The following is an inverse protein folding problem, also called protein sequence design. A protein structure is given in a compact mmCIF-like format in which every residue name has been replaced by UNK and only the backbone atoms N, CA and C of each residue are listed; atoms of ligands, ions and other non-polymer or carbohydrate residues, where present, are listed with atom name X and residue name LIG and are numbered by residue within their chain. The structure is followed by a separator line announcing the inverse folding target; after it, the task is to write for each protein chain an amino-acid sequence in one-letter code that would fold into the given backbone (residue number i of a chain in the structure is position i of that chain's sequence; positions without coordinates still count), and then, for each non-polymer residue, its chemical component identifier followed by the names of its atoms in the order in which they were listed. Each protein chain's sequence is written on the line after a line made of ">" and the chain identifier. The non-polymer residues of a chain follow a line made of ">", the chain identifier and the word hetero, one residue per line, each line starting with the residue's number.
data_IF_322796325849
#
_entry.id   IF_322796325849
#
_cell.length_a   1.000
_cell.length_b   1.000
_cell.length_c   1.000
_cell.angle_alpha   90.00
_cell.angle_beta   90.00
_cell.angle_gamma   90.00
#
_symmetry.space_group_name_H-M   'P 1'
#
loop_
_entity.id
_entity.type
_entity.pdbx_description
1 polymer ?
#
# COMPACT_ATOMS: atom_id res chain seq x y z
N UNK A 1 -17.78 5.26 17.00
CA UNK A 1 -18.84 5.85 16.20
C UNK A 1 -17.69 7.29 14.86
N UNK A 2 -16.97 7.33 15.44
CA UNK A 2 -16.26 8.54 14.60
C UNK A 2 -15.27 7.64 13.44
N UNK A 3 -14.61 6.47 13.77
CA UNK A 3 -14.39 5.31 12.37
C UNK A 3 -14.76 5.27 11.46
N UNK A 4 -16.44 5.20 10.98
CA UNK A 4 -16.93 5.32 10.36
C UNK A 4 -17.08 6.65 9.25
N UNK A 5 -16.04 7.06 9.55
CA UNK A 5 -16.37 8.19 8.49
C UNK A 5 -15.33 8.76 7.85
N UNK A 6 -14.11 7.47 8.29
CA UNK A 6 -12.40 7.57 7.87
C UNK A 6 -12.24 5.82 6.61
N UNK A 7 -12.70 5.03 6.96
CA UNK A 7 -12.93 3.48 6.58
C UNK A 7 -13.97 3.39 5.60
N UNK A 8 -13.79 2.94 4.11
CA UNK A 8 -15.33 3.18 3.42
C UNK A 8 -14.95 1.74 2.90
N UNK A 9 -15.07 0.68 3.49
CA UNK A 9 -15.07 -0.73 3.27
C UNK A 9 -16.22 -1.43 2.30
N UNK A 10 -16.31 -2.04 1.29
CA UNK A 10 -17.27 -2.77 0.78
C UNK A 10 -17.18 -4.04 0.69
N UNK A 11 -18.18 -4.97 1.21
CA UNK A 11 -18.05 -6.27 0.90
C UNK A 11 -18.22 -7.15 -0.41
N UNK A 12 -18.86 -6.18 -1.52
CA UNK A 12 -19.13 -6.97 -2.32
C UNK A 12 -18.16 -6.72 -3.66
N UNK A 13 -17.87 -7.99 -4.25
CA UNK A 13 -16.56 -8.51 -4.92
C UNK A 13 -17.31 -8.20 -6.31
N UNK A 14 -16.28 -7.50 -7.07
CA UNK A 14 -16.48 -7.39 -8.54
C UNK A 14 -15.69 -8.39 -9.55
N UNK A 15 -15.23 -9.01 -8.86
CA UNK A 15 -14.54 -10.20 -9.50
C UNK A 15 -13.16 -10.64 -8.73
N UNK A 16 -12.87 -11.41 -9.24
CA UNK A 16 -11.42 -12.09 -9.28
C UNK A 16 -10.45 -12.63 -9.86
N UNK A 17 -8.97 -12.08 -9.47
CA UNK A 17 -7.68 -12.70 -10.68
C UNK A 17 -8.26 -13.75 -11.73
N UNK A 18 -8.94 -14.85 -11.40
CA UNK A 18 -9.57 -15.64 -12.55
C UNK A 18 -9.87 -15.20 -13.61
N UNK A 19 -10.84 -14.05 -13.46
CA UNK A 19 -11.42 -13.53 -14.29
C UNK A 19 -10.78 -12.87 -15.64
N UNK A 20 -9.41 -12.11 -14.42
CA UNK A 20 -8.74 -11.57 -15.49
C UNK A 20 -7.14 -12.08 -16.24
N UNK A 21 -7.60 -13.64 -16.11
CA UNK A 21 -6.65 -14.62 -16.19
C UNK A 21 -5.04 -14.40 -16.04
N UNK A 22 -4.98 -14.48 -14.52
CA UNK A 22 -4.58 -14.09 -13.78
C UNK A 22 -4.71 -15.28 -12.62
N UNK A 23 -3.11 -16.08 -12.71
CA UNK A 23 -2.75 -17.63 -11.46
C UNK A 23 -3.27 -16.72 -10.34
N UNK A 24 -3.70 -17.51 -9.34
CA UNK A 24 -4.07 -16.72 -7.89
C UNK A 24 -4.46 -18.24 -6.95
N UNK A 25 -4.37 -18.09 -5.64
CA UNK A 25 -4.17 -18.59 -4.51
C UNK A 25 -5.41 -17.41 -3.75
N UNK A 26 -6.40 -18.03 -3.31
CA UNK A 26 -7.79 -17.30 -2.43
C UNK A 26 -6.84 -17.90 -0.86
N UNK A 27 -6.13 -16.53 -0.19
CA UNK A 27 -5.84 -17.02 1.06
C UNK A 27 -6.71 -16.57 2.45
N UNK A 28 -6.96 -16.86 3.32
CA UNK A 28 -7.47 -16.26 4.69
C UNK A 28 -5.87 -16.69 5.40
N UNK A 29 -6.20 -15.63 6.55
CA UNK A 29 -4.81 -15.63 7.24
C UNK A 29 -5.51 -15.68 8.69
N UNK A 30 -4.83 -15.55 10.19
CA UNK A 30 -5.51 -14.67 11.10
C UNK A 30 -4.67 -14.05 11.65
N UNK A 31 -5.07 -12.74 12.12
CA UNK A 31 -4.24 -12.19 13.08
C UNK A 31 -3.72 -12.12 14.34
N UNK A 32 -2.97 -11.63 15.03
CA UNK A 32 -2.44 -11.84 16.41
C UNK A 32 -3.92 -11.94 17.32
N UNK A 33 -4.23 -11.03 17.13
CA UNK A 33 -5.75 -10.33 18.28
C UNK A 33 -7.07 -11.18 17.37
N UNK A 34 -6.86 -12.51 16.65
CA UNK A 34 -7.88 -13.65 16.19
C UNK A 34 -8.78 -12.94 15.14
N UNK A 35 -8.72 -12.21 14.30
CA UNK A 35 -9.27 -11.67 13.61
C UNK A 35 -8.80 -11.99 12.00
N UNK A 36 -9.56 -12.98 11.37
CA UNK A 36 -9.18 -13.71 9.95
C UNK A 36 -9.29 -12.73 8.95
N UNK A 37 -8.63 -12.98 8.28
CA UNK A 37 -8.11 -11.78 6.89
C UNK A 37 -8.43 -12.54 5.90
N UNK A 38 -8.48 -12.23 4.65
CA UNK A 38 -8.78 -12.58 3.11
C UNK A 38 -7.70 -11.67 2.21
N UNK A 39 -7.21 -12.77 1.64
CA UNK A 39 -6.21 -11.81 0.60
C UNK A 39 -6.34 -12.48 -0.78
N UNK A 40 -5.72 -12.19 -1.63
CA UNK A 40 -5.19 -13.02 -2.90
C UNK A 40 -3.38 -13.15 -3.35
N UNK A 41 -2.82 -14.21 -3.55
CA UNK A 41 -1.42 -14.55 -3.89
C UNK A 41 -1.13 -14.79 -5.22
N UNK A 42 -0.80 -13.97 -6.29
CA UNK A 42 -0.80 -13.83 -7.19
C UNK A 42 0.89 -14.15 -7.52
N UNK A 43 1.22 -15.50 -7.91
CA UNK A 43 2.47 -16.15 -7.62
C UNK A 43 2.89 -15.48 -9.51
N UNK A 44 4.00 -14.75 -9.85
CA UNK A 44 4.75 -14.44 -10.36
C UNK A 44 5.82 -15.36 -11.13
N UNK A 45 7.06 -14.50 -11.94
CA UNK A 45 8.23 -15.24 -12.34
C UNK A 45 9.46 -15.12 -11.51
N UNK A 46 9.33 -13.94 -11.02
CA UNK A 46 10.66 -12.72 -10.51
C UNK A 46 10.24 -13.86 -9.05
N UNK A 47 11.80 -13.74 -8.48
CA UNK A 47 11.88 -13.77 -6.90
C UNK A 47 11.20 -13.11 -6.25
N UNK A 48 11.41 -11.61 -6.40
CA UNK A 48 10.62 -10.72 -5.35
C UNK A 48 9.16 -10.51 -5.09
N UNK A 49 8.93 -10.58 -4.26
CA UNK A 49 7.51 -10.75 -3.59
C UNK A 49 6.82 -9.13 -3.12
N UNK A 50 5.65 -8.66 -4.10
CA UNK A 50 5.52 -7.53 -2.90
C UNK A 50 4.32 -7.88 -2.53
N UNK A 51 4.64 -6.99 -1.33
CA UNK A 51 3.27 -7.17 -0.38
C UNK A 51 2.44 -5.57 -0.08
N UNK A 52 1.09 -5.71 -0.73
CA UNK A 52 0.09 -4.59 -1.11
C UNK A 52 -0.54 -4.40 -0.21
N UNK A 53 -0.43 -3.31 -0.23
CA UNK A 53 -1.44 -2.34 0.78
C UNK A 53 -2.24 -1.09 0.22
N UNK A 54 -3.57 -1.65 -0.24
CA UNK A 54 -4.57 -1.20 -0.61
C UNK A 54 -4.74 -0.13 0.22
N UNK A 55 -5.22 1.10 -1.35
CA UNK A 55 -6.41 2.66 -0.72
C UNK A 55 -7.18 2.48 -0.24
N UNK A 56 -7.80 3.41 1.03
CA UNK A 56 -9.14 3.06 1.79
C UNK A 56 -10.33 2.50 1.36
N UNK A 57 -10.74 3.08 -0.12
CA UNK A 57 -12.59 2.87 -0.38
C UNK A 57 -12.04 1.08 -1.44
N UNK A 58 -13.60 0.61 -1.31
CA UNK A 58 -13.57 -0.70 -1.99
C UNK A 58 -13.23 -2.19 -1.02
N UNK A 59 -12.44 -3.13 -1.54
CA UNK A 59 -12.02 -4.08 -1.37
C UNK A 59 -10.82 -4.42 -2.49
N UNK A 60 -9.79 -5.46 -2.46
CA UNK A 60 -9.35 -5.61 -3.37
C UNK A 60 -9.78 -6.24 -4.64
N UNK A 61 -11.35 -6.30 -4.98
CA UNK A 61 -11.32 -6.86 -6.34
C UNK A 61 -11.12 -5.15 -6.94
N UNK A 62 -11.63 -4.14 -6.47
CA UNK A 62 -11.36 -3.09 -7.17
C UNK A 62 -9.76 -2.76 -7.62
N UNK A 63 -9.37 -3.48 -7.29
CA UNK A 63 -7.58 -3.35 -7.61
C UNK A 63 -7.16 -3.92 -8.87
N UNK A 64 -8.66 -4.98 -9.52
CA UNK A 64 -7.97 -6.11 -10.59
C UNK A 64 -7.40 -5.42 -11.52
N UNK A 65 -7.89 -4.37 -12.23
CA UNK A 65 -6.82 -3.68 -13.47
C UNK A 65 -5.88 -3.54 -13.17
N UNK A 66 -5.62 -2.71 -12.11
CA UNK A 66 -3.86 -2.45 -11.88
C UNK A 66 -3.22 -3.84 -11.20
N UNK A 67 -3.34 -4.55 -10.69
CA UNK A 67 -3.00 -5.68 -10.56
C UNK A 67 -2.53 -6.44 -11.86
N UNK A 68 -3.55 -6.62 -12.92
CA UNK A 68 -3.28 -7.19 -13.78
C UNK A 68 -1.91 -6.31 -14.61
N UNK A 69 -2.55 -5.50 -14.42
CA UNK A 69 -0.91 -4.31 -15.15
C UNK A 69 0.25 -4.55 -14.60
N UNK A 70 0.45 -4.90 -13.50
CA UNK A 70 1.16 -4.78 -12.54
C UNK A 70 2.22 -5.92 -12.87
N UNK A 71 0.85 -7.05 -12.59
CA UNK A 71 1.42 -8.38 -12.90
C UNK A 71 2.28 -8.55 -14.42
N UNK A 72 1.62 -8.45 -15.39
CA UNK A 72 2.16 -8.74 -16.88
C UNK A 72 3.08 -7.89 -17.11
N UNK A 73 3.54 -6.59 -16.28
CA UNK A 73 4.54 -5.63 -16.78
C UNK A 73 5.74 -6.10 -15.88
N UNK A 74 5.85 -6.86 -14.66
CA UNK A 74 6.55 -6.93 -13.93
C UNK A 74 7.16 -8.15 -13.16
N UNK A 75 6.05 -8.88 -13.59
CA UNK A 75 6.13 -10.53 -13.64
C UNK A 75 6.51 -11.03 -12.13
N UNK A 76 6.38 -9.73 -11.10
CA UNK A 76 6.46 -10.26 -9.88
C UNK A 76 5.43 -11.05 -8.99
N UNK A 77 5.86 -11.70 -7.90
CA UNK A 77 4.55 -12.41 -6.95
C UNK A 77 3.75 -11.15 -6.58
N UNK A 78 2.59 -11.02 -6.08
CA UNK A 78 2.02 -10.30 -5.91
C UNK A 78 0.80 -10.84 -4.62
N UNK A 79 0.72 -10.34 -3.43
CA UNK A 79 0.03 -10.61 -2.25
C UNK A 79 -0.67 -9.05 -1.98
N UNK A 80 -1.73 -9.48 -2.08
CA UNK A 80 -2.75 -8.39 -1.81
C UNK A 80 -3.74 -8.90 -0.95
N UNK A 81 -3.95 -7.98 0.17
CA UNK A 81 -5.46 -8.11 0.94
C UNK A 81 -6.08 -7.10 1.77
N UNK A 82 -7.29 -7.77 1.73
CA UNK A 82 -8.25 -7.09 2.89
C UNK A 82 -8.06 -6.58 4.16
N UNK A 83 -8.03 -5.19 4.65
CA UNK A 83 -8.14 -5.22 5.76
C UNK A 83 -8.99 -5.35 6.33
N UNK A 84 -9.10 -5.33 8.06
CA UNK A 84 -10.04 -5.99 8.88
C UNK A 84 -11.59 -5.17 8.59
N UNK A 85 -12.26 -5.77 8.21
CA UNK A 85 -13.65 -5.21 7.51
C UNK A 85 -13.76 -4.73 6.42
N UNK A 86 -12.87 -4.97 5.58
CA UNK A 86 -13.00 -4.71 3.99
C UNK A 86 -13.58 -6.62 3.31
N UNK A 87 -14.16 -5.89 2.59
CA UNK A 87 -13.97 -7.53 1.54
C UNK A 87 -14.79 -8.37 2.49
N UNK A 88 -13.60 -9.47 2.40
CA UNK A 88 -14.30 -10.77 2.75
C UNK A 88 -13.62 -11.00 4.18
N UNK A 89 -12.45 -10.01 4.73
CA UNK A 89 -11.57 -9.92 6.00
C UNK A 89 -12.54 -9.54 7.12
N UNK A 90 -12.89 -10.39 8.03
CA UNK A 90 -13.61 -10.40 9.74
C UNK A 90 -13.44 -8.65 10.13
N UNK A 91 -14.02 -8.70 11.47
CA UNK A 91 -13.80 -7.66 12.47
C UNK A 91 -14.20 -6.04 12.09
N UNK A 92 -13.80 -4.93 12.60
CA UNK A 92 -13.75 -3.62 12.21
C UNK A 92 -12.48 -2.91 11.85
N UNK A 93 -12.64 -1.92 11.32
CA UNK A 93 -11.53 -1.12 10.68
C UNK A 93 -11.20 -0.08 11.65
N UNK A 94 -9.67 -0.04 12.23
CA UNK A 94 -9.27 1.25 13.06
C UNK A 94 -7.68 1.18 12.71
N UNK A 95 -7.16 2.54 12.82
CA UNK A 95 -6.01 2.75 12.55
C UNK A 95 -4.92 1.23 13.29
N UNK A 96 -5.23 1.17 14.43
CA UNK A 96 -4.57 0.11 15.10
C UNK A 96 -4.74 -1.41 14.66
N UNK A 97 -5.60 -1.76 14.09
CA UNK A 97 -6.26 -3.27 13.81
C UNK A 97 -5.84 -2.89 12.11
N UNK A 98 -5.56 -2.20 11.32
CA UNK A 98 -4.70 -1.87 9.96
C UNK A 98 -3.27 -2.61 10.48
N UNK A 99 -2.50 -1.86 11.19
CA UNK A 99 -1.41 -2.10 11.83
C UNK A 99 -1.01 -3.93 11.84
N UNK A 100 -1.99 -4.32 13.10
CA UNK A 100 -1.79 -5.54 13.46
C UNK A 100 -2.32 -6.52 11.75
N UNK A 101 -3.37 -5.64 11.03
CA UNK A 101 -3.75 -6.74 9.70
C UNK A 101 -2.08 -6.60 8.87
N UNK A 102 -1.58 -5.83 8.83
CA UNK A 102 -0.11 -5.76 7.72
C UNK A 102 1.03 -6.74 8.99
N UNK A 103 0.81 -6.57 9.76
CA UNK A 103 2.00 -7.67 10.91
C UNK A 103 1.61 -9.05 10.36
N UNK A 104 -0.10 -9.08 10.58
CA UNK A 104 0.04 -10.98 10.49
C UNK A 104 -0.13 -11.29 8.10
N UNK A 105 -0.26 -9.95 7.64
CA UNK A 105 -0.08 -10.10 6.13
C UNK A 105 1.49 -10.79 5.86
N UNK A 106 2.48 -10.43 6.29
CA UNK A 106 3.44 -10.06 6.74
C UNK A 106 4.34 -11.45 6.82
N UNK A 107 3.49 -11.42 8.35
CA UNK A 107 3.80 -13.10 8.78
C UNK A 107 3.15 -14.31 8.32
N UNK A 108 2.13 -14.04 7.26
CA UNK A 108 1.82 -14.77 6.44
C UNK A 108 2.92 -15.27 5.21
N UNK A 109 3.47 -14.29 4.71
CA UNK A 109 4.22 -14.61 3.85
C UNK A 109 5.95 -15.27 4.25
N UNK A 110 5.94 -14.92 5.95
CA UNK A 110 7.09 -15.68 6.29
C UNK A 110 7.11 -16.99 6.50
N UNK A 111 5.92 -17.70 6.23
CA UNK A 111 5.20 -18.96 6.49
C UNK A 111 5.73 -20.04 4.48
N UNK A 112 5.31 -19.45 3.62
CA UNK A 112 5.46 -19.82 2.87
C UNK A 112 6.75 -19.97 2.20
N UNK A 113 6.80 -21.01 1.55
CA UNK A 113 8.03 -21.79 1.19
C UNK A 113 8.65 -21.66 -0.35
N UNK A 114 7.70 -21.26 -0.98
CA UNK A 114 7.69 -20.90 -2.18
C UNK A 114 7.91 -19.23 -3.16
N UNK A 115 8.37 -18.56 -1.90
CA UNK A 115 8.91 -17.61 -2.03
C UNK A 115 10.43 -17.19 -1.75
N UNK A 116 11.19 -16.24 -1.61
CA UNK A 116 12.39 -15.61 -0.83
C UNK A 116 11.67 -14.73 -0.38
N UNK A 117 11.88 -14.95 1.21
CA UNK A 117 11.10 -14.15 2.49
C UNK A 117 11.94 -12.62 3.00
N UNK A 118 13.40 -12.91 1.86
CA UNK A 118 14.76 -11.61 2.11
C UNK A 118 13.95 -10.75 1.06
N UNK A 119 13.10 -11.19 0.35
CA UNK A 119 13.39 -10.67 -1.26
C UNK A 119 11.65 -9.85 -1.37
N UNK A 120 11.02 -9.45 -0.01
CA UNK A 120 9.90 -8.76 -0.15
C UNK A 120 9.70 -7.35 -0.16
N UNK A 121 9.06 -6.68 -1.28
CA UNK A 121 9.01 -5.57 -1.06
C UNK A 121 7.64 -4.83 -0.80
N UNK A 122 7.74 -3.67 0.08
CA UNK A 122 6.01 -3.05 0.61
C UNK A 122 6.09 -2.39 -0.25
N UNK A 123 4.81 -2.46 -0.73
CA UNK A 123 4.04 -1.53 -1.82
C UNK A 123 2.72 -1.10 -0.97
N UNK A 124 2.46 0.73 -0.98
CA UNK A 124 1.30 1.39 -0.10
C UNK A 124 1.22 2.52 -1.29
N UNK A 125 -0.74 1.99 -1.18
CA UNK A 125 -1.30 3.29 -1.93
C UNK A 125 -1.92 3.86 -1.26
N UNK A 126 -2.05 5.36 -1.04
CA UNK A 126 -3.02 6.33 -0.45
C UNK A 126 -2.87 6.03 1.11
N UNK A 127 -4.24 5.50 1.88
CA UNK A 127 -4.19 4.79 3.09
C UNK A 127 -2.78 3.68 3.31
N UNK A 128 -3.12 2.76 2.43
CA UNK A 128 -1.78 1.81 2.68
C UNK A 128 -0.76 2.51 1.98
N UNK A 129 -0.58 3.38 1.84
CA UNK A 129 0.89 4.00 2.19
C UNK A 129 1.18 4.14 3.68
N UNK A 130 0.89 4.55 4.75
CA UNK A 130 0.61 5.36 5.67
C UNK A 130 0.58 3.27 6.81
N UNK A 131 0.26 2.60 6.21
CA UNK A 131 0.28 1.67 6.79
C UNK A 131 1.57 0.77 6.38
N UNK A 132 1.86 0.83 5.04
CA UNK A 132 3.07 0.06 4.85
C UNK A 132 4.68 0.84 5.95
N UNK A 133 4.61 2.15 5.67
CA UNK A 133 5.58 2.88 6.58
C UNK A 133 5.76 2.63 7.82
N UNK A 134 4.64 2.26 8.82
CA UNK A 134 4.74 1.84 9.96
C UNK A 134 4.73 0.17 10.02
N UNK A 135 4.82 -0.63 9.01
CA UNK A 135 5.35 -2.32 9.44
C UNK A 135 6.46 -1.90 8.85
N UNK A 136 7.28 -1.04 7.70
CA UNK A 136 8.41 -0.68 7.67
C UNK A 136 9.42 -0.04 8.59
N UNK A 137 9.03 0.85 9.59
CA UNK A 137 9.15 0.93 10.56
C UNK A 137 9.59 0.22 11.52
N UNK A 138 9.66 -1.18 11.60
CA UNK A 138 9.45 -2.10 12.58
C UNK A 138 9.72 -3.31 11.78
N UNK A 139 10.25 -3.54 10.48
CA UNK A 139 10.13 -4.88 10.31
C UNK A 139 11.54 -4.51 9.02
N UNK A 140 12.36 -5.50 8.37
CA UNK A 140 12.93 -4.70 7.04
C UNK A 140 12.39 -5.56 6.29
N UNK A 141 12.47 -4.84 4.57
CA UNK A 141 12.02 -5.28 3.68
C UNK A 141 12.94 -4.67 2.38
N UNK A 142 12.91 -5.82 1.57
CA UNK A 142 13.75 -5.39 0.56
C UNK A 142 13.82 -3.85 -0.52
N UNK A 143 12.65 -3.38 -0.33
CA UNK A 143 12.28 -2.03 -0.66
C UNK A 143 10.74 -1.38 -0.11
N UNK A 144 10.73 0.16 -0.13
CA UNK A 144 9.89 0.25 -0.03
C UNK A 144 8.90 1.61 -1.32
N UNK A 145 7.94 1.14 -1.67
CA UNK A 145 7.14 1.90 -2.93
C UNK A 145 6.08 2.57 -1.83
N UNK A 146 5.87 4.00 -2.32
CA UNK A 146 5.11 4.54 -1.93
C UNK A 146 3.97 5.28 -2.96
N UNK A 147 2.80 5.15 -2.94
CA UNK A 147 2.08 5.84 -4.09
C UNK A 147 1.02 6.61 -3.38
N UNK A 148 0.63 7.89 -3.89
CA UNK A 148 -0.47 8.85 -3.49
C UNK A 148 -0.27 8.94 -2.32
N UNK A 149 0.56 9.04 -1.51
CA UNK A 149 0.56 8.74 -0.03
C UNK A 149 0.39 9.74 0.93
N UNK A 150 -0.34 10.51 2.76
CA UNK A 150 0.28 11.73 2.83
C UNK A 150 1.29 11.26 3.97
N UNK A 151 1.67 12.85 4.69
CA UNK A 151 2.87 12.78 5.79
C UNK A 151 1.93 12.23 7.26
N UNK A 152 1.02 12.67 7.36
CA UNK A 152 0.14 12.37 8.46
C UNK A 152 -1.62 12.57 7.98
N UNK A 153 -2.46 11.75 8.64
CA UNK A 153 -3.69 12.14 8.42
C UNK A 153 -4.12 13.43 8.85
N UNK A 154 -3.59 13.67 10.03
CA UNK A 154 -4.18 15.38 10.88
C UNK A 154 -3.31 16.61 9.58
N UNK A 155 -2.29 16.09 9.44
CA UNK A 155 -1.52 16.87 8.45
C UNK A 155 -2.17 17.25 7.00
N UNK A 156 -2.72 15.99 6.38
CA UNK A 156 -3.71 16.35 5.21
C UNK A 156 -4.99 16.49 5.56
N UNK A 157 -6.11 16.12 6.58
CA UNK A 157 -7.28 16.98 6.99
C UNK A 157 -7.68 18.46 7.14
N UNK A 158 -6.43 18.72 7.90
CA UNK A 158 -5.99 20.40 7.85
C UNK A 158 -6.02 20.85 6.91
N UNK A 159 -5.29 20.52 5.70
CA UNK A 159 -5.18 21.15 4.92
C UNK A 159 -6.30 21.20 4.28
N UNK A 160 -7.34 20.21 3.58
CA UNK A 160 -8.52 20.14 3.05
C UNK A 160 -10.06 20.60 3.80
N UNK A 161 -9.36 20.70 5.70
CA UNK A 161 -10.75 21.06 6.54
C UNK A 161 -9.73 21.78 7.37
N UNK A 162 -9.69 23.24 7.09
CA UNK A 162 -9.27 23.92 8.37
C UNK A 162 -9.89 24.06 9.54
N UNK A 163 -10.92 23.84 9.76
CA UNK A 163 -12.20 23.41 11.19
C UNK A 163 -11.67 22.17 11.59
N UNK A 164 -10.86 21.23 11.46
CA UNK A 164 -10.97 20.20 11.79
C UNK A 164 -9.50 20.30 12.87
N UNK A 165 -9.20 20.10 13.59
CA UNK A 165 -8.68 20.09 15.06
C UNK A 165 -8.40 18.67 15.86
N UNK A 166 -6.84 18.44 16.20
CA UNK A 166 -6.35 17.03 16.61
C UNK A 166 -7.50 16.29 17.26
N UNK A 167 -8.28 17.05 18.31
CA UNK A 167 -9.11 16.08 19.08
C UNK A 167 -10.71 15.57 18.09
N UNK A 168 -10.74 16.17 16.96
CA UNK A 168 -11.91 15.69 16.44
C UNK A 168 -11.52 14.47 15.82
N UNK A 169 -9.88 13.74 15.32
CA UNK A 169 -9.65 12.89 14.83
C UNK A 169 -8.92 12.01 15.90
N UNK A 170 -9.64 10.98 16.19
CA UNK A 170 -9.24 10.13 16.99
C UNK A 170 -7.74 8.70 16.22
N UNK A 171 -7.38 9.22 14.53
CA UNK A 171 -6.91 8.27 13.88
C UNK A 171 -5.69 9.28 13.24
N UNK A 172 -4.38 8.94 13.58
CA UNK A 172 -3.37 9.74 13.05
C UNK A 172 -2.62 9.38 12.15
N UNK A 173 -2.49 8.06 11.50
CA UNK A 173 -1.55 7.97 10.71
C UNK A 173 -0.46 8.65 10.41
N UNK A 174 0.08 8.53 11.43
CA UNK A 174 1.59 9.77 11.64
C UNK A 174 2.74 8.49 11.00
N UNK A 175 2.55 8.97 9.71
CA UNK A 175 3.88 8.76 8.71
C UNK A 175 4.91 9.07 8.77
N UNK A 176 5.30 10.52 8.91
CA UNK A 176 6.43 11.67 8.91
C UNK A 176 7.03 11.29 10.67
N UNK A 177 6.28 10.71 11.61
CA UNK A 177 7.36 10.40 13.06
C UNK A 177 7.82 8.92 12.42
N UNK A 178 7.29 8.23 11.43
CA UNK A 178 7.71 6.84 12.02
C UNK A 178 8.67 6.45 10.31
N UNK A 179 8.58 7.65 9.44
CA UNK A 179 9.54 6.92 8.13
C UNK A 179 11.06 7.40 8.57
N UNK A 180 11.33 8.11 9.20
CA UNK A 180 13.72 8.06 9.85
C UNK A 180 13.64 6.62 10.33
N UNK A 181 12.64 5.93 10.97
CA UNK A 181 13.38 4.63 10.89
C UNK A 181 13.40 3.70 9.97
N UNK A 182 12.78 3.91 9.12
CA UNK A 182 12.81 3.18 7.59
C UNK A 182 13.84 3.09 7.05
N UNK A 183 14.81 1.91 6.47
CA UNK A 183 16.04 1.79 6.41
C UNK A 183 16.31 1.07 4.82
N UNK A 184 15.06 0.50 4.49
CA UNK A 184 14.71 0.13 2.97
C UNK A 184 15.21 1.53 2.45
N UNK A 185 15.54 0.86 1.02
CA UNK A 185 15.31 1.81 -0.58
C UNK A 185 13.86 2.64 -0.31
N UNK A 186 13.62 3.67 -0.82
CA UNK A 186 11.94 4.50 -1.08
C UNK A 186 12.30 4.49 -2.72
N UNK A 187 10.93 4.19 -3.25
CA UNK A 187 10.34 4.59 -4.31
C UNK A 187 9.02 5.33 -3.73
N UNK A 188 9.24 6.90 -3.93
CA UNK A 188 7.36 7.60 -3.97
C UNK A 188 7.34 8.41 -5.30
N UNK A 189 6.17 7.63 -6.02
CA UNK A 189 5.21 8.00 -7.00
C UNK A 189 4.25 8.89 -6.26
N UNK A 190 3.56 9.74 -7.29
CA UNK A 190 2.68 11.18 -6.79
C UNK A 190 2.17 11.77 -8.24
N UNK A 191 1.09 11.95 -8.01
CA UNK A 191 0.50 12.78 -9.44
C UNK A 191 0.57 14.14 -8.87
N UNK A 192 0.91 15.02 -9.98
CA UNK A 192 0.94 16.53 -9.13
C UNK A 192 0.17 17.27 -9.63
N UNK A 193 -1.35 16.24 -10.23
CA UNK A 193 -2.90 16.97 -9.96
C UNK A 193 -3.73 16.04 -8.62
N UNK A 194 -3.03 16.15 -8.16
CA UNK A 194 -3.79 14.60 -6.85
C UNK A 194 -4.68 15.64 -6.06
N UNK A 195 -5.76 15.21 -6.22
CA UNK A 195 -7.41 16.04 -5.56
C UNK A 195 -7.81 15.63 -4.16
N UNK A 196 -7.09 14.49 -3.78
CA UNK A 196 -7.46 13.97 -2.75
C UNK A 196 -6.41 13.97 -1.73
N UNK A 197 -5.23 13.86 -2.07
CA UNK A 197 -3.72 13.54 -1.08
C UNK A 197 -3.02 14.57 -1.73
N UNK A 198 -2.79 16.19 -1.21
CA UNK A 198 -1.82 17.22 -1.92
C UNK A 198 -0.52 16.63 -2.27
N UNK A 199 -0.25 16.84 -3.45
CA UNK A 199 0.94 16.63 -3.70
C UNK A 199 2.14 17.00 -2.54
N UNK A 200 2.30 18.40 -2.25
CA UNK A 200 3.02 18.80 -0.89
C UNK A 200 3.42 17.50 0.65
N UNK A 201 1.96 16.70 0.36
CA UNK A 201 2.11 15.93 1.56
C UNK A 201 2.39 15.05 1.51
N UNK A 202 2.66 14.43 0.04
CA UNK A 202 3.83 13.21 -0.45
C UNK A 202 5.44 14.03 -0.58
N UNK A 203 5.51 15.04 -0.59
CA UNK A 203 6.99 15.53 -0.83
C UNK A 203 7.54 16.03 0.70
N UNK A 204 6.45 16.21 1.67
CA UNK A 204 6.96 16.67 2.89
C UNK A 204 7.32 15.14 3.39
N UNK A 205 6.32 13.94 3.38
CA UNK A 205 7.06 12.77 3.57
C UNK A 205 8.25 11.89 3.08
N UNK A 206 8.54 12.79 2.17
CA UNK A 206 10.07 12.20 1.01
C UNK A 206 10.79 12.78 1.21
N UNK A 207 10.93 13.94 1.64
CA UNK A 207 12.34 14.76 2.35
C UNK A 207 12.05 14.24 3.90
N UNK A 208 11.43 13.88 4.57
CA UNK A 208 11.65 13.36 6.08
C UNK A 208 12.34 11.79 5.92
N UNK A 209 12.28 11.11 4.79
CA UNK A 209 12.75 9.90 4.64
C UNK A 209 14.05 9.84 4.56
N UNK A 210 14.90 8.54 4.96
CA UNK A 210 16.24 8.22 4.71
C UNK A 210 17.00 8.00 3.21
N UNK A 211 18.08 8.13 2.77
CA UNK A 211 18.56 7.78 1.85
C UNK A 211 18.37 6.22 1.98
N UNK A 212 18.81 5.51 0.60
CA UNK A 212 18.56 6.32 -0.54
C UNK A 212 16.63 5.97 -0.87
N UNK A 213 16.86 7.14 -2.14
CA UNK A 213 15.14 7.23 -1.93
C UNK A 213 15.26 8.35 -3.75
N UNK A 214 14.13 7.57 -3.77
CA UNK A 214 13.58 8.30 -5.14
C UNK A 214 12.46 9.15 -5.42
N UNK A 215 11.66 9.93 -6.06
CA UNK A 215 10.70 10.68 -6.50
C UNK A 215 10.51 10.76 -7.76
N UNK A 216 8.87 9.88 -8.34
CA UNK A 216 8.40 10.06 -9.67
C UNK A 216 7.32 11.02 -9.59
N UNK A 217 7.48 12.17 -10.20
CA UNK A 217 6.28 12.80 -10.31
C UNK A 217 5.46 13.01 -11.28
N UNK A 218 4.20 11.78 -11.15
CA UNK A 218 3.38 11.48 -12.38
C UNK A 218 2.78 12.81 -12.95
N UNK A 219 2.90 13.53 -14.04
CA UNK A 219 2.37 14.53 -14.32
C UNK A 219 1.05 14.45 -15.01
N UNK A 220 0.52 15.46 -14.57
CA UNK A 220 -0.90 15.49 -14.72
C UNK A 220 -1.85 14.27 -14.39
N UNK A 221 -1.16 13.18 -13.35
CA UNK A 221 -2.07 12.87 -12.84
C UNK A 221 -2.79 13.23 -11.57
N UNK A 222 -4.31 12.75 -11.36
CA UNK A 222 -4.60 13.23 -10.19
C UNK A 222 -4.83 11.90 -8.89
N UNK A 223 -5.18 11.17 -7.90
CA UNK A 223 -5.53 10.61 -7.09
C UNK A 223 -5.56 9.00 -7.33
N UNK A 224 -6.29 8.45 -8.32
CA UNK A 224 -7.09 7.58 -8.78
C UNK A 224 -6.63 6.97 -10.20
N UNK A 225 -6.13 7.87 -11.09
CA UNK A 225 -5.59 7.53 -12.65
C UNK A 225 -3.91 7.14 -12.64
N UNK A 226 -3.42 7.76 -12.00
CA UNK A 226 -1.55 7.26 -11.41
C UNK A 226 -0.59 6.27 -12.61
N UNK A 227 -1.63 5.14 -12.79
CA UNK A 227 -1.00 4.23 -13.39
C UNK A 227 -1.65 4.32 -14.84
N UNK A 228 -2.60 4.82 -14.95
CA UNK A 228 -3.14 5.10 -16.50
C UNK A 228 -2.49 6.66 -17.57
N UNK A 229 -2.47 7.84 -16.10
CA UNK A 229 -1.61 8.70 -16.87
C UNK A 229 -0.67 8.64 -17.11
N UNK A 230 0.32 8.04 -15.80
CA UNK A 230 1.85 7.70 -15.61
C UNK A 230 2.46 6.81 -16.86
N UNK A 231 1.45 6.06 -17.46
CA UNK A 231 1.95 5.00 -18.54
C UNK A 231 2.99 4.40 -18.50
N UNK A 232 3.88 4.48 -19.27
CA UNK A 232 5.16 3.86 -19.58
C UNK A 232 6.07 4.64 -18.88
N UNK A 233 6.34 5.68 -18.75
CA UNK A 233 6.73 6.33 -17.62
C UNK A 233 6.40 5.54 -15.89
N UNK A 234 5.42 5.53 -15.66
CA UNK A 234 5.04 5.06 -14.24
C UNK A 234 5.76 3.65 -14.20
N UNK A 235 5.53 2.96 -15.62
CA UNK A 235 6.08 1.57 -15.61
C UNK A 235 7.71 1.56 -15.36
N UNK A 236 8.30 2.22 -16.01
CA UNK A 236 9.66 3.08 -16.43
C UNK A 236 9.98 2.90 -14.72
N UNK A 237 9.66 4.10 -13.74
CA UNK A 237 9.85 4.14 -12.73
C UNK A 237 10.12 2.90 -11.83
N UNK A 238 8.89 1.82 -11.47
CA UNK A 238 9.09 0.79 -10.76
C UNK A 238 9.85 -0.38 -11.34
N UNK A 239 10.17 -0.58 -12.92
CA UNK A 239 10.95 -1.43 -13.17
C UNK A 239 12.71 -0.89 -12.94
N UNK A 240 12.74 0.28 -12.65
CA UNK A 240 14.21 1.23 -12.61
C UNK A 240 14.55 0.71 -11.07
N UNK A 241 13.23 0.48 -10.40
CA UNK A 241 13.87 0.64 -8.94
C UNK A 241 13.84 -0.48 -8.64
N UNK A 242 12.74 -1.49 -9.34
CA UNK A 242 13.03 -3.13 -8.83
C UNK A 242 14.51 -3.71 -9.31
N UNK A 243 14.77 -3.13 -10.25
CA UNK A 243 16.23 -3.61 -11.43
C UNK A 243 17.39 -3.21 -10.40
N UNK A 244 16.87 -1.79 -9.36
CA UNK A 244 18.50 -1.26 -8.33
C UNK A 244 18.26 -2.51 -6.88
N UNK A 245 17.31 -3.12 -6.83
CA UNK A 245 16.96 -4.20 -5.65
C UNK A 245 17.74 -5.08 -5.95
N UNK A 246 17.61 -5.48 -6.89
CA UNK A 246 18.10 -6.89 -7.60
C UNK A 246 19.40 -6.73 -7.75
N UNK A 247 20.52 -5.96 -7.68
CA UNK A 247 21.51 -5.83 -7.62
C UNK A 247 22.46 -5.79 -6.43
N UNK A 248 21.87 -5.17 -5.02
CA UNK A 248 22.03 -5.07 -3.96
C UNK A 248 21.55 -6.30 -2.90
#
# INVERSE_FOLDING_TARGET
>A
MQENFIFYPDSYFIGDPAGWGLPFEDVYFPTADGVMLHGWFVPGQKRITWLWFHGNAGNISYRLDNLKLLYDRLALNIFIFDYRGYGRSQGKPSEEGTYRDAEAALAYLRTRQDIDQDAIVFFGRSLGGAIAVDLASKHQCLGLILESTFASMMGWMSRSFPDITPDMLPIKYDSLSKIKRVTAPLLMLHGDCDEVVPFESGRELYEAANEPKEFYTIKQAGHNDTYIVGGEGYMAALQGFIAGLERT
#
